data_IF_987634893565
#
_entry.id   IF_987634893565
#
_cell.length_a   1.000
_cell.length_b   1.000
_cell.length_c   1.000
_cell.angle_alpha   90.00
_cell.angle_beta   90.00
_cell.angle_gamma   90.00
#
_symmetry.space_group_name_H-M   'P 1'
#
loop_
_entity.id
_entity.type
_entity.pdbx_description
1 polymer ?
#
# COMPACT_ATOMS: atom_id res chain seq x y z
N UNK A 1 43.81 32.74 39.77
CA UNK A 1 42.94 33.62 38.85
C UNK A 1 42.63 32.97 37.64
N UNK A 2 41.43 32.62 37.66
CA UNK A 2 40.04 33.24 36.70
C UNK A 2 40.41 33.29 35.52
N UNK A 3 39.79 32.35 34.83
CA UNK A 3 38.34 32.41 34.15
C UNK A 3 37.59 31.12 33.22
N UNK A 4 36.99 30.39 33.77
CA UNK A 4 35.36 30.04 32.82
C UNK A 4 35.22 30.79 31.35
N UNK A 5 34.78 29.81 30.44
CA UNK A 5 34.06 29.57 29.26
C UNK A 5 34.04 28.46 28.88
N UNK A 6 32.58 27.77 29.55
CA UNK A 6 31.15 27.85 29.23
C UNK A 6 30.65 26.84 27.54
N UNK A 7 30.78 25.41 28.21
CA UNK A 7 30.09 24.70 26.89
C UNK A 7 28.67 25.85 26.94
N UNK A 8 28.47 25.50 25.77
CA UNK A 8 26.66 25.70 25.08
C UNK A 8 26.74 25.49 23.90
N UNK A 9 25.96 24.25 23.67
CA UNK A 9 25.69 23.50 22.59
C UNK A 9 24.83 24.10 21.32
N UNK A 10 25.26 24.45 20.42
CA UNK A 10 24.14 24.80 19.24
C UNK A 10 23.55 23.46 19.08
N UNK A 11 22.20 23.82 19.70
CA UNK A 11 21.38 22.43 18.92
C UNK A 11 20.77 23.14 17.65
N UNK A 12 21.70 22.65 16.80
CA UNK A 12 20.81 22.59 15.24
C UNK A 12 19.54 21.80 15.41
N UNK A 13 18.33 22.58 15.55
CA UNK A 13 17.17 22.55 14.73
C UNK A 13 17.43 22.46 13.37
N UNK A 14 17.47 21.85 12.75
CA UNK A 14 17.93 21.26 11.25
C UNK A 14 16.15 20.84 10.72
N UNK A 15 15.45 21.32 10.44
CA UNK A 15 14.49 21.73 10.00
C UNK A 15 13.89 20.15 9.37
N UNK A 16 12.95 19.54 10.19
CA UNK A 16 12.00 18.68 9.62
C UNK A 16 11.29 19.23 8.57
N UNK A 17 11.71 19.08 7.45
CA UNK A 17 11.56 19.50 5.92
C UNK A 17 10.79 17.71 5.71
N UNK A 18 9.51 17.76 5.76
CA UNK A 18 9.07 15.91 4.89
C UNK A 18 9.89 15.21 4.46
N UNK A 19 10.81 14.82 4.53
CA UNK A 19 11.43 13.86 4.58
C UNK A 19 10.88 12.65 4.01
N UNK A 20 11.33 11.95 2.84
CA UNK A 20 10.23 10.27 2.33
C UNK A 20 11.31 9.65 3.51
N UNK A 21 10.72 8.60 4.25
CA UNK A 21 11.07 8.00 4.60
C UNK A 21 12.09 6.90 4.82
N UNK A 22 13.03 6.82 5.00
CA UNK A 22 14.28 5.77 4.28
C UNK A 22 13.79 4.27 5.03
N UNK A 23 14.56 3.49 4.42
CA UNK A 23 13.56 2.07 4.29
C UNK A 23 14.17 1.47 5.62
N UNK A 24 14.91 1.62 6.98
CA UNK A 24 15.08 1.32 8.05
C UNK A 24 13.75 2.11 8.97
N UNK A 25 13.32 3.11 8.54
CA UNK A 25 12.15 3.10 8.89
C UNK A 25 10.95 2.92 8.63
N UNK A 26 10.64 2.60 7.18
CA UNK A 26 9.79 1.71 6.49
C UNK A 26 9.80 0.32 7.66
N UNK A 27 10.56 -0.35 7.53
CA UNK A 27 10.91 -1.64 7.99
C UNK A 27 10.35 -1.40 10.04
N UNK A 28 10.91 -0.16 10.60
CA UNK A 28 10.71 -0.56 12.31
C UNK A 28 9.05 0.24 12.07
N UNK A 29 8.10 0.57 11.00
CA UNK A 29 6.61 0.50 10.98
C UNK A 29 6.19 -0.63 11.00
N UNK A 30 6.59 -1.62 9.47
CA UNK A 30 6.27 -2.70 9.19
C UNK A 30 6.33 -3.61 10.82
N UNK A 31 7.46 -3.70 11.26
CA UNK A 31 7.61 -4.45 12.40
C UNK A 31 6.07 -4.46 13.76
N UNK A 32 5.80 -3.25 13.19
CA UNK A 32 4.40 -3.10 14.21
C UNK A 32 3.70 -3.81 14.14
N UNK A 33 3.28 -4.04 12.91
CA UNK A 33 1.73 -4.39 12.69
C UNK A 33 2.08 -5.94 12.62
N UNK A 34 0.78 -7.14 12.79
CA UNK A 34 0.74 -8.34 13.15
C UNK A 34 1.33 -9.01 11.86
N UNK A 35 2.42 -9.98 12.28
CA UNK A 35 3.19 -10.95 11.67
C UNK A 35 1.53 -11.86 11.48
N UNK A 36 1.18 -11.88 10.06
CA UNK A 36 0.46 -12.65 9.78
C UNK A 36 0.83 -14.49 9.95
N UNK A 37 0.35 -15.47 10.71
CA UNK A 37 0.24 -17.02 10.96
C UNK A 37 0.35 -17.75 9.27
N UNK A 38 0.91 -18.48 9.08
CA UNK A 38 1.38 -19.00 7.66
C UNK A 38 0.27 -19.74 7.81
N UNK A 39 0.06 -20.22 6.06
CA UNK A 39 -1.13 -21.14 6.01
C UNK A 39 -1.83 -20.70 4.73
N UNK A 40 -3.41 -21.32 4.06
CA UNK A 40 -4.05 -20.72 3.18
C UNK A 40 -4.93 -20.07 3.71
N UNK A 41 -4.83 -18.77 2.76
CA UNK A 41 -5.66 -17.53 3.05
C UNK A 41 -6.71 -17.30 1.56
N UNK A 42 -7.61 -17.45 1.81
CA UNK A 42 -8.42 -16.62 0.84
C UNK A 42 -8.34 -14.90 1.37
N UNK A 43 -8.39 -14.44 -0.28
CA UNK A 43 -7.96 -13.03 -0.45
C UNK A 43 -9.35 -12.95 -1.65
N UNK A 44 -10.22 -11.94 -1.16
CA UNK A 44 -11.51 -11.11 -1.98
C UNK A 44 -10.96 -9.96 -2.40
N UNK A 45 -10.91 -9.64 -3.45
CA UNK A 45 -10.59 -8.33 -3.75
C UNK A 45 -12.16 -7.62 -4.70
N UNK A 46 -12.03 -6.53 -4.23
CA UNK A 46 -13.71 -6.36 -4.57
C UNK A 46 -13.17 -4.53 -4.96
N UNK A 47 -13.96 -4.00 -6.33
CA UNK A 47 -14.00 -3.05 -7.00
C UNK A 47 -15.00 -2.12 -6.72
N UNK A 48 -14.68 -1.30 -5.49
CA UNK A 48 -15.49 -0.27 -5.13
C UNK A 48 -16.14 1.13 -5.62
N UNK A 49 -15.57 1.28 -7.17
CA UNK A 49 -15.41 2.43 -7.60
C UNK A 49 -14.54 3.17 -8.35
N UNK A 50 -14.79 3.64 -9.59
CA UNK A 50 -13.93 4.20 -10.48
C UNK A 50 -14.31 5.51 -10.81
N UNK A 51 -13.54 6.16 -11.11
CA UNK A 51 -14.39 7.71 -11.64
C UNK A 51 -13.19 8.33 -12.66
N UNK A 52 -13.92 9.16 -13.60
CA UNK A 52 -13.34 9.98 -15.03
C UNK A 52 -13.59 11.36 -14.40
N UNK A 53 -13.11 11.84 -13.46
CA UNK A 53 -13.32 13.44 -13.64
C UNK A 53 -13.39 14.39 -14.10
N UNK A 54 -12.94 13.71 -15.38
CA UNK A 54 -12.77 14.81 -16.51
C UNK A 54 -13.03 14.51 -17.60
N UNK A 55 -13.61 13.13 -17.73
CA UNK A 55 -14.38 12.45 -19.12
C UNK A 55 -15.47 12.96 -19.47
N UNK A 56 -16.28 12.63 -20.68
CA UNK A 56 -17.30 13.03 -20.51
C UNK A 56 -18.42 12.23 -20.28
N UNK A 57 -19.72 13.12 -19.78
CA UNK A 57 -20.44 12.31 -18.83
C UNK A 57 -21.12 10.56 -19.35
N UNK A 58 -20.82 10.56 -20.96
CA UNK A 58 -21.11 9.34 -21.62
C UNK A 58 -20.32 7.97 -21.09
N UNK A 59 -18.94 8.68 -21.53
CA UNK A 59 -18.00 7.38 -21.21
C UNK A 59 -17.78 6.94 -19.66
N UNK A 60 -17.86 8.35 -18.71
CA UNK A 60 -17.80 8.13 -17.23
C UNK A 60 -18.88 7.37 -16.70
N UNK A 61 -20.21 7.15 -17.31
CA UNK A 61 -21.48 6.24 -17.17
C UNK A 61 -21.16 5.05 -17.71
N UNK A 62 -20.80 4.33 -18.83
CA UNK A 62 -20.33 3.52 -18.76
C UNK A 62 -19.15 2.57 -18.07
N UNK A 63 -17.82 3.67 -17.96
CA UNK A 63 -17.29 2.51 -16.78
C UNK A 63 -17.59 2.10 -15.55
N UNK A 64 -18.46 3.17 -15.22
CA UNK A 64 -19.34 2.73 -13.47
C UNK A 64 -20.09 1.79 -13.86
N UNK A 65 -21.26 1.59 -15.23
CA UNK A 65 -22.46 0.55 -15.16
C UNK A 65 -20.88 -1.23 -15.02
N UNK A 66 -20.08 -0.69 -16.25
CA UNK A 66 -19.56 -2.11 -16.27
C UNK A 66 -18.68 -2.55 -15.01
N UNK A 67 -18.53 -1.71 -14.20
CA UNK A 67 -17.46 -2.21 -12.97
C UNK A 67 -18.25 -2.31 -11.77
N UNK A 68 -19.69 -1.89 -11.71
CA UNK A 68 -20.87 -2.07 -10.76
C UNK A 68 -21.20 -3.70 -11.01
N UNK A 69 -21.22 -4.39 -12.33
CA UNK A 69 -21.20 -5.62 -12.85
C UNK A 69 -20.06 -6.39 -12.54
N UNK A 70 -19.37 -6.09 -11.65
CA UNK A 70 -18.10 -6.82 -11.19
C UNK A 70 -18.05 -7.65 -10.22
N UNK A 71 -18.22 -9.21 -10.37
CA UNK A 71 -18.28 -10.22 -9.28
C UNK A 71 -17.11 -9.99 -8.11
N UNK A 72 -16.92 -9.71 -6.77
CA UNK A 72 -15.88 -9.67 -6.60
C UNK A 72 -14.92 -10.98 -6.38
N UNK A 73 -13.21 -10.42 -7.07
CA UNK A 73 -12.41 -11.93 -7.08
C UNK A 73 -11.80 -12.57 -6.46
N UNK A 74 -12.02 -14.19 -5.91
CA UNK A 74 -11.96 -14.70 -4.73
C UNK A 74 -10.77 -15.82 -5.29
N UNK A 75 -9.46 -15.52 -4.56
CA UNK A 75 -8.06 -16.25 -4.93
C UNK A 75 -8.05 -17.12 -3.65
N UNK A 76 -7.17 -17.93 -3.62
CA UNK A 76 -6.67 -18.86 -2.52
C UNK A 76 -5.22 -18.50 -2.81
N UNK A 77 -4.10 -18.46 -1.77
CA UNK A 77 -2.93 -18.62 -1.61
C UNK A 77 -1.93 -18.91 -0.50
N UNK A 78 -1.37 -19.74 -0.90
CA UNK A 78 -0.38 -20.09 0.74
C UNK A 78 0.25 -19.13 0.87
N UNK A 79 0.49 -18.83 2.54
CA UNK A 79 1.28 -17.94 2.71
C UNK A 79 2.67 -19.08 3.72
N UNK A 80 3.04 -18.64 3.16
CA UNK A 80 4.69 -19.37 3.75
C UNK A 80 5.40 -18.52 4.76
N UNK A 81 6.05 -19.53 6.13
CA UNK A 81 6.83 -18.64 7.23
C UNK A 81 8.03 -18.00 6.62
N UNK A 82 8.20 -18.24 5.49
CA UNK A 82 10.19 -17.48 4.62
C UNK A 82 9.41 -15.94 3.97
N UNK A 83 8.07 -15.50 3.45
CA UNK A 83 7.89 -14.75 2.86
C UNK A 83 7.71 -13.27 3.97
N UNK A 84 8.45 -13.07 4.94
CA UNK A 84 8.84 -12.20 5.88
C UNK A 84 7.80 -11.04 5.94
N UNK A 85 6.32 -11.61 5.81
CA UNK A 85 5.30 -10.73 6.29
C UNK A 85 5.14 -9.31 5.72
N UNK A 86 4.18 -8.34 6.09
CA UNK A 86 4.74 -7.17 5.09
C UNK A 86 6.13 -6.27 4.54
N UNK A 87 7.22 -6.82 5.30
CA UNK A 87 8.11 -6.17 4.77
C UNK A 87 8.36 -6.95 3.47
N UNK A 88 8.42 -8.09 2.83
CA UNK A 88 8.98 -8.79 1.92
C UNK A 88 7.71 -8.39 0.94
N UNK A 89 6.78 -7.57 1.02
CA UNK A 89 5.41 -7.05 0.26
C UNK A 89 6.10 -5.51 0.23
N UNK A 90 6.58 -4.41 0.93
CA UNK A 90 6.98 -3.55 0.55
C UNK A 90 8.39 -3.46 -0.10
N UNK A 91 9.01 -4.70 0.18
CA UNK A 91 10.18 -4.40 -0.76
C UNK A 91 9.91 -4.57 -1.96
N UNK A 92 8.92 -6.13 -2.39
CA UNK A 92 8.77 -5.74 -3.71
C UNK A 92 7.97 -4.40 -4.70
N UNK A 93 7.59 -3.90 -3.74
CA UNK A 93 6.92 -2.50 -3.78
C UNK A 93 8.07 -1.50 -4.11
N UNK A 94 9.03 -1.21 -3.46
CA UNK A 94 9.80 -0.96 -3.91
C UNK A 94 10.77 -0.71 -5.04
N UNK A 95 11.02 -2.14 -5.33
CA UNK A 95 11.91 -2.68 -6.66
C UNK A 95 11.03 -2.39 -7.88
N UNK A 96 9.56 -1.79 -7.52
CA UNK A 96 8.80 -1.25 -9.08
C UNK A 96 9.14 0.65 -8.66
N UNK A 97 8.75 0.70 -9.86
CA UNK A 97 8.55 2.60 -10.03
C UNK A 97 8.05 3.02 -9.47
N UNK A 98 8.05 3.08 -8.12
CA UNK A 98 7.26 3.40 -7.12
C UNK A 98 8.12 3.67 -5.82
N UNK A 99 7.85 5.16 -5.42
CA UNK A 99 8.41 5.29 -4.49
C UNK A 99 7.49 5.88 -3.50
N UNK A 100 7.59 5.50 -1.85
CA UNK A 100 6.80 5.40 -0.67
C UNK A 100 7.02 6.89 -0.29
N UNK A 101 5.95 7.42 0.13
CA UNK A 101 5.97 8.97 0.35
C UNK A 101 5.90 8.66 1.94
N UNK A 102 4.92 8.33 2.09
CA UNK A 102 4.24 7.68 3.54
C UNK A 102 4.39 6.27 4.06
N UNK A 103 5.10 5.98 5.14
CA UNK A 103 4.38 5.08 5.74
C UNK A 103 4.47 4.88 7.45
N UNK A 104 3.09 4.76 7.75
CA UNK A 104 3.00 4.73 9.31
C UNK A 104 2.07 3.41 9.79
N UNK A 105 2.59 3.01 11.00
CA UNK A 105 1.23 1.86 11.73
C UNK A 105 0.99 2.61 12.96
N UNK A 106 0.13 2.43 13.53
CA UNK A 106 -0.58 2.08 14.87
C UNK A 106 -1.65 1.19 15.01
N UNK A 107 -0.47 0.10 15.83
CA UNK A 107 -1.00 -0.94 16.78
C UNK A 107 -1.20 -1.60 15.32
N UNK A 108 -2.31 -2.33 14.96
CA UNK A 108 -3.16 -2.63 14.00
C UNK A 108 -3.40 -1.87 12.79
N UNK A 109 -3.20 -1.14 12.62
CA UNK A 109 -3.52 0.05 11.35
C UNK A 109 -2.34 0.17 10.49
N UNK A 110 -3.08 0.24 9.26
CA UNK A 110 -1.68 0.70 7.88
C UNK A 110 -2.01 2.14 7.32
N UNK A 111 -1.49 2.74 7.11
CA UNK A 111 -0.95 4.13 6.29
C UNK A 111 -0.26 4.24 5.78
N UNK A 112 -0.10 4.32 4.43
CA UNK A 112 0.55 4.04 3.68
C UNK A 112 0.36 5.25 2.24
N UNK A 113 1.56 5.98 1.63
CA UNK A 113 1.45 6.71 0.29
C UNK A 113 2.38 6.57 -0.94
N UNK A 114 2.37 6.19 -1.79
CA UNK A 114 3.12 5.85 -2.85
C UNK A 114 3.10 6.51 -4.04
N UNK A 115 3.88 7.18 -4.45
CA UNK A 115 3.92 7.69 -5.79
C UNK A 115 4.68 6.84 -7.20
N UNK A 116 4.19 6.40 -8.26
CA UNK A 116 4.26 5.51 -8.98
C UNK A 116 4.22 5.78 -10.48
N UNK A 117 5.76 5.92 -11.02
CA UNK A 117 5.63 6.06 -12.54
C UNK A 117 5.06 4.92 -13.60
N UNK A 118 3.81 5.40 -14.15
CA UNK A 118 3.05 4.86 -14.80
C UNK A 118 3.85 4.01 -16.54
N UNK A 119 4.04 3.05 -16.58
CA UNK A 119 5.04 2.58 -17.69
C UNK A 119 4.58 2.90 -19.56
N UNK A 120 3.57 3.89 -19.55
CA UNK A 120 2.61 4.05 -20.81
C UNK A 120 3.01 5.74 -21.11
N UNK A 121 3.72 6.34 -19.49
CA UNK A 121 4.02 7.98 -18.97
C UNK A 121 2.40 7.91 -18.41
N UNK A 122 2.91 9.34 -17.34
CA UNK A 122 1.63 9.29 -16.34
C UNK A 122 2.59 8.95 -15.16
N UNK A 123 1.55 9.31 -13.73
CA UNK A 123 1.51 9.56 -12.72
C UNK A 123 0.72 8.29 -12.18
N UNK A 124 0.93 7.89 -11.17
CA UNK A 124 0.01 6.81 -10.48
C UNK A 124 0.32 7.27 -8.62
N UNK A 125 -0.78 7.94 -7.94
CA UNK A 125 -0.89 8.21 -6.13
C UNK A 125 -1.64 7.07 -5.52
N UNK A 126 -0.97 6.18 -5.23
CA UNK A 126 -1.41 5.26 -4.35
C UNK A 126 -1.62 5.12 -3.09
N UNK A 127 -2.77 5.61 -2.28
CA UNK A 127 -2.98 5.57 -0.80
C UNK A 127 -3.45 4.49 -0.34
N UNK A 128 -2.89 3.62 0.40
CA UNK A 128 -3.06 2.44 1.12
C UNK A 128 -3.42 2.81 2.97
N UNK A 129 -4.59 2.07 2.85
CA UNK A 129 -4.77 2.23 4.34
C UNK A 129 -5.59 0.86 4.80
N UNK A 130 -5.46 0.58 6.20
CA UNK A 130 -5.78 -1.07 5.95
C UNK A 130 -5.49 -1.58 7.53
N UNK A 131 -6.21 -2.44 7.97
CA UNK A 131 -5.85 -2.88 9.23
C UNK A 131 -5.23 -4.92 9.39
N UNK A 132 -4.22 -5.18 9.83
CA UNK A 132 -4.12 -6.18 9.56
C UNK A 132 -3.90 -7.34 11.40
N UNK A 133 -4.53 -8.45 11.19
CA UNK A 133 -4.54 -9.32 12.52
C UNK A 133 -3.58 -10.59 11.91
N UNK A 134 -3.16 -11.51 12.78
CA UNK A 134 -2.45 -12.56 12.53
C UNK A 134 -3.23 -13.68 11.97
N UNK A 135 -4.39 -13.54 11.38
CA UNK A 135 -5.12 -14.74 10.65
C UNK A 135 -5.89 -13.80 9.81
N UNK A 136 -6.25 -12.30 9.40
CA UNK A 136 -6.89 -11.74 8.74
C UNK A 136 -6.59 -10.29 8.44
N UNK A 137 -6.97 -9.61 7.57
CA UNK A 137 -6.79 -7.71 6.92
C UNK A 137 -7.63 -7.97 6.16
N UNK A 138 -7.66 -6.09 6.27
CA UNK A 138 -8.52 -5.53 5.30
C UNK A 138 -7.60 -4.35 5.19
N UNK A 139 -7.57 -4.52 3.29
CA UNK A 139 -6.99 -3.20 2.77
C UNK A 139 -7.70 -2.45 1.96
N UNK A 140 -7.64 -0.74 2.12
CA UNK A 140 -8.37 -0.50 0.92
C UNK A 140 -7.12 0.35 0.33
N UNK A 141 -7.15 0.61 -1.11
CA UNK A 141 -6.50 1.45 -1.95
C UNK A 141 -7.04 2.15 -2.70
N UNK A 142 -6.94 3.48 -2.50
CA UNK A 142 -7.05 4.72 -3.38
C UNK A 142 -6.48 4.77 -4.32
N UNK A 143 -6.53 5.12 -5.43
CA UNK A 143 -5.60 4.83 -6.73
C UNK A 143 -6.02 6.58 -7.43
N UNK A 144 -5.08 7.71 -7.51
CA UNK A 144 -5.36 8.50 -8.46
C UNK A 144 -4.36 8.42 -9.33
N UNK A 145 -4.86 8.65 -10.90
CA UNK A 145 -4.05 8.53 -12.15
C UNK A 145 -4.30 9.23 -12.87
N UNK A 146 -2.95 9.83 -13.54
CA UNK A 146 -2.89 10.87 -14.47
C UNK A 146 -2.36 10.14 -15.79
N UNK A 147 -2.61 10.43 -16.62
CA UNK A 147 -1.86 9.97 -18.15
C UNK A 147 -2.79 10.35 -19.30
N UNK A 148 -2.00 10.71 -20.55
CA UNK A 148 -2.62 11.25 -21.40
C UNK A 148 -3.21 10.06 -21.89
N UNK A 149 -3.67 8.76 -21.73
CA UNK A 149 -3.88 7.94 -22.27
C UNK A 149 -5.40 6.87 -21.50
N UNK A 150 -5.70 8.47 -20.28
CA UNK A 150 -7.00 7.89 -19.59
C UNK A 150 -8.16 8.89 -20.18
N UNK A 151 -9.11 8.86 -20.43
CA UNK A 151 -10.19 9.09 -20.85
C UNK A 151 -10.01 10.64 -19.81
N UNK A 152 -9.98 12.51 -20.34
CA UNK A 152 -9.92 13.37 -19.54
C UNK A 152 -8.83 13.17 -18.98
N UNK A 153 -7.59 12.87 -18.71
CA UNK A 153 -6.10 12.35 -18.78
C UNK A 153 -6.56 12.18 -16.95
N UNK A 154 -7.71 12.03 -16.04
CA UNK A 154 -7.35 11.57 -15.27
C UNK A 154 -8.36 10.29 -14.74
N UNK A 155 -7.92 9.52 -13.78
CA UNK A 155 -8.67 8.56 -13.63
C UNK A 155 -8.47 8.52 -11.69
N UNK A 156 -9.95 8.15 -11.15
CA UNK A 156 -9.91 7.47 -9.50
C UNK A 156 -10.37 6.35 -9.52
N UNK A 157 -9.30 5.36 -8.76
CA UNK A 157 -10.03 4.13 -8.54
C UNK A 157 -9.81 3.41 -7.09
N UNK A 158 -11.37 2.74 -6.66
CA UNK A 158 -10.93 2.13 -5.25
C UNK A 158 -11.19 1.02 -5.55
N UNK A 159 -10.18 0.56 -4.66
CA UNK A 159 -10.38 -1.53 -4.75
C UNK A 159 -10.30 -1.73 -2.85
N UNK A 160 -10.87 -2.67 -2.55
CA UNK A 160 -11.15 -3.02 -1.06
C UNK A 160 -10.36 -4.71 -1.67
N UNK A 161 -9.57 -5.03 -0.61
CA UNK A 161 -8.76 -6.13 -0.11
C UNK A 161 -9.38 -6.78 1.17
N UNK A 162 -9.66 -8.07 1.21
CA UNK A 162 -10.08 -8.69 2.25
C UNK A 162 -9.17 -9.83 2.51
N UNK A 163 -8.50 -10.30 3.24
CA UNK A 163 -7.52 -11.44 3.43
C UNK A 163 -8.41 -12.11 4.96
N UNK A 164 -8.92 -14.03 4.50
CA UNK A 164 -8.46 -14.45 6.00
C UNK A 164 -7.97 -16.10 5.58
N UNK A 165 -6.88 -16.36 6.83
CA UNK A 165 -6.60 -17.60 6.92
C UNK A 165 -8.17 -18.62 7.11
N UNK A 166 -7.76 -19.43 5.98
CA UNK A 166 -8.64 -20.92 5.94
C UNK A 166 -8.49 -21.82 6.72
N UNK A 167 -7.23 -22.24 6.53
CA UNK A 167 -6.49 -23.35 6.91
C UNK A 167 -5.05 -23.39 6.49
N UNK A 168 -4.79 -24.83 6.38
CA UNK A 168 -2.92 -25.00 6.61
C UNK A 168 -3.14 -25.11 5.27
N UNK A 169 -1.56 -24.95 4.57
CA UNK A 169 -1.97 -25.05 3.55
C UNK A 169 -1.52 -26.55 2.78
N UNK A 170 -2.24 -27.11 1.31
CA UNK A 170 -2.07 -28.17 1.04
C UNK A 170 -0.95 -28.67 0.88
N UNK A 171 -0.16 -30.00 1.61
CA UNK A 171 1.31 -30.40 1.53
C UNK A 171 1.33 -30.23 0.10
N UNK A 172 0.86 -30.46 -1.39
CA UNK A 172 1.20 -30.05 -2.66
C UNK A 172 1.84 -28.23 -2.80
N UNK A 173 1.15 -27.40 -2.24
CA UNK A 173 1.71 -25.89 -3.03
C UNK A 173 3.18 -25.76 -1.88
N UNK A 174 4.03 -27.01 -1.37
CA UNK A 174 5.36 -26.64 -1.02
C UNK A 174 6.38 -26.57 -2.36
N UNK A 175 5.59 -26.74 -3.44
CA UNK A 175 6.77 -27.31 -4.41
C UNK A 175 7.10 -25.50 -5.47
N UNK A 176 8.03 -25.49 -5.73
CA UNK A 176 8.86 -24.45 -6.24
C UNK A 176 8.44 -24.26 -7.79
#
# INVERSE_FOLDING_TARGET
MQRLIAVLALTALAGCEGKKPDDEAILAQAEKLATPLPGLYRSTTTFEGYDLPNADGEDARIVRDRLAGLDPQVREFCLTPAEGGFRDMLKSMQDGDCTIERFTTRRRALDAQMHCAMKAGGTSTVKMTGTADPVSSQIRLDIDQLSDGIPGGQARLTIAIANERTGDCPQDAATP
#
